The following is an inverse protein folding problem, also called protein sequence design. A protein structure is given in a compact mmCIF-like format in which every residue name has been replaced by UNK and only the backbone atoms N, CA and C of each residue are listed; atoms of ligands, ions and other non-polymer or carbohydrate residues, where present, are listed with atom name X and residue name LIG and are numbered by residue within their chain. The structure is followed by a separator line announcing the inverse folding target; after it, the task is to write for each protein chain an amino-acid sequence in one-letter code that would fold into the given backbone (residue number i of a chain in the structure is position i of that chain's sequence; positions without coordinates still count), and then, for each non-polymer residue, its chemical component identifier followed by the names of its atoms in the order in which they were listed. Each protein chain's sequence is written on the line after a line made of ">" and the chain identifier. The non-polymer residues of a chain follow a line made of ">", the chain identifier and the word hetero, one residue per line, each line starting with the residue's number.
data_IF_513515424883
#
_entry.id   IF_513515424883
#
_cell.length_a   1.000
_cell.length_b   1.000
_cell.length_c   1.000
_cell.angle_alpha   90.00
_cell.angle_beta   90.00
_cell.angle_gamma   90.00
#
_symmetry.space_group_name_H-M   'P 1'
#
loop_
_entity.id
_entity.type
_entity.pdbx_description
1 polymer ?
#
# COMPACT_ATOMS: atom_id res chain seq x y z
N UNK A 1 -50.45 10.83 -24.46
CA UNK A 1 -51.00 10.19 -22.77
C UNK A 1 -49.76 8.90 -22.86
N UNK A 2 -48.78 9.57 -22.12
CA UNK A 2 -47.80 8.46 -21.26
C UNK A 2 -48.62 7.44 -20.25
N UNK A 3 -48.42 6.60 -20.28
CA UNK A 3 -49.05 5.59 -19.58
C UNK A 3 -48.64 5.72 -17.92
N UNK A 4 -49.20 5.78 -17.03
CA UNK A 4 -48.71 5.71 -15.72
C UNK A 4 -47.52 4.39 -15.01
N UNK A 5 -47.76 3.24 -15.75
CA UNK A 5 -46.59 2.08 -16.29
C UNK A 5 -45.14 2.75 -16.47
N UNK A 6 -45.58 3.30 -17.16
CA UNK A 6 -43.71 4.34 -17.62
C UNK A 6 -43.02 4.76 -16.98
N UNK A 7 -44.29 5.55 -15.80
CA UNK A 7 -43.46 6.22 -14.79
C UNK A 7 -43.10 5.54 -13.81
N UNK A 8 -43.49 4.79 -13.37
CA UNK A 8 -43.44 3.65 -12.51
C UNK A 8 -41.91 2.92 -12.62
N UNK A 9 -41.50 2.54 -13.84
CA UNK A 9 -40.61 1.91 -14.49
C UNK A 9 -39.14 2.77 -14.35
N UNK A 10 -39.39 3.77 -14.70
CA UNK A 10 -38.02 4.57 -14.64
C UNK A 10 -37.89 5.25 -13.04
N UNK A 11 -39.30 5.39 -12.17
CA UNK A 11 -38.83 5.51 -10.65
C UNK A 11 -38.27 4.42 -9.93
N UNK A 12 -38.31 3.28 -10.23
CA UNK A 12 -38.10 2.30 -9.99
C UNK A 12 -36.27 2.13 -10.41
N UNK A 13 -36.27 1.92 -11.75
CA UNK A 13 -34.41 1.95 -12.23
C UNK A 13 -33.65 3.03 -11.98
N UNK A 14 -34.44 3.70 -11.12
CA UNK A 14 -33.22 4.96 -10.87
C UNK A 14 -33.17 4.69 -9.09
N UNK A 15 -33.90 4.57 -8.52
CA UNK A 15 -34.10 3.91 -7.64
C UNK A 15 -33.38 2.74 -6.94
N UNK A 16 -33.16 1.90 -8.09
CA UNK A 16 -31.97 0.88 -8.15
C UNK A 16 -30.74 1.34 -8.34
N UNK A 17 -30.51 2.18 -8.96
CA UNK A 17 -29.43 2.85 -9.25
C UNK A 17 -28.77 3.33 -8.13
N UNK A 18 -29.76 3.95 -7.26
CA UNK A 18 -28.77 4.67 -5.71
C UNK A 18 -28.40 3.48 -5.06
N UNK A 19 -28.81 2.39 -5.04
CA UNK A 19 -28.16 1.57 -4.38
C UNK A 19 -26.51 1.50 -4.26
N UNK A 20 -25.87 1.48 -3.17
CA UNK A 20 -24.76 1.99 -3.42
C UNK A 20 -24.18 0.52 -3.31
N UNK A 21 -24.20 -0.39 -4.69
CA UNK A 21 -23.00 -1.52 -5.22
C UNK A 21 -21.99 -0.98 -4.28
N UNK A 22 -21.03 -1.89 -3.39
CA UNK A 22 -19.61 -1.77 -2.58
C UNK A 22 -19.23 -2.35 -3.87
N UNK A 23 -18.21 -1.12 -4.19
CA UNK A 23 -17.43 -1.41 -5.30
C UNK A 23 -16.32 -2.43 -5.20
N UNK A 24 -16.86 -3.37 -5.61
CA UNK A 24 -15.66 -4.28 -5.90
C UNK A 24 -14.38 -4.09 -6.58
N UNK A 25 -13.75 -2.96 -6.38
CA UNK A 25 -12.69 -2.05 -6.85
C UNK A 25 -11.18 -2.43 -6.53
N UNK A 26 -11.13 -3.35 -5.88
CA UNK A 26 -10.01 -4.14 -5.57
C UNK A 26 -9.88 -5.30 -5.78
N UNK A 27 -8.52 -5.55 -6.45
CA UNK A 27 -8.02 -7.13 -7.11
C UNK A 27 -7.29 -7.55 -5.03
N UNK A 28 -7.67 -8.62 -4.93
CA UNK A 28 -6.86 -9.45 -3.50
C UNK A 28 -5.65 -10.02 -4.15
N UNK A 29 -4.29 -9.74 -3.50
CA UNK A 29 -3.05 -10.30 -3.78
C UNK A 29 -3.41 -11.74 -3.55
N UNK A 30 -3.08 -12.78 -4.31
CA UNK A 30 -3.66 -14.36 -3.99
C UNK A 30 -2.55 -15.02 -3.78
N UNK A 31 -2.27 -15.98 -3.03
CA UNK A 31 -1.16 -17.02 -2.32
C UNK A 31 -1.80 -17.99 -3.19
N UNK A 32 -0.70 -18.84 -4.13
CA UNK A 32 -0.68 -20.38 -4.77
C UNK A 32 -0.13 -20.89 -4.09
N UNK A 33 -0.76 -22.22 -3.49
CA UNK A 33 0.51 -23.03 -3.00
C UNK A 33 0.36 -24.16 -4.11
N UNK A 34 -0.33 -24.40 -5.03
CA UNK A 34 0.05 -25.61 -6.16
C UNK A 34 -1.50 -26.30 -5.94
N UNK A 35 -2.33 -25.91 -5.26
CA UNK A 35 -3.89 -26.70 -4.67
C UNK A 35 -4.69 -25.47 -4.54
N UNK A 36 -4.47 -24.24 -3.80
CA UNK A 36 -5.57 -23.76 -3.30
C UNK A 36 -5.17 -22.82 -3.52
N UNK A 37 -5.46 -21.34 -4.15
CA UNK A 37 -6.03 -19.81 -3.71
C UNK A 37 -6.28 -19.18 -2.30
N UNK A 38 -5.62 -18.70 -2.12
CA UNK A 38 -5.93 -18.35 -0.74
C UNK A 38 -5.95 -16.46 -0.64
N UNK A 39 -6.62 -15.64 -0.53
CA UNK A 39 -6.33 -14.13 -0.81
C UNK A 39 -5.47 -14.02 0.54
N UNK A 40 -4.38 -12.70 0.45
CA UNK A 40 -3.49 -11.96 1.31
C UNK A 40 -4.08 -11.48 1.89
N UNK A 41 -3.94 -12.00 3.36
CA UNK A 41 -4.90 -10.65 4.48
C UNK A 41 -3.85 -9.90 5.36
N UNK A 42 -4.01 -8.76 5.77
CA UNK A 42 -3.17 -8.35 6.99
C UNK A 42 -4.10 -9.10 8.18
N UNK A 43 -3.19 -9.64 9.33
CA UNK A 43 -3.61 -10.37 10.72
C UNK A 43 -4.15 -9.43 11.47
N UNK A 44 -4.02 -7.73 11.50
CA UNK A 44 -3.91 -6.60 11.78
C UNK A 44 -4.92 -5.46 11.31
N UNK A 45 -5.93 -4.92 11.73
CA UNK A 45 -6.61 -4.21 11.27
C UNK A 45 -5.46 -2.54 10.97
N UNK A 46 -4.72 -2.61 12.26
CA UNK A 46 -3.57 -1.24 11.92
C UNK A 46 -2.14 -1.79 11.91
N UNK A 47 -1.80 -1.53 10.21
CA UNK A 47 -1.13 -1.93 9.81
C UNK A 47 0.38 -0.57 10.41
N UNK A 48 1.57 -1.19 10.75
CA UNK A 48 2.44 -0.02 11.41
C UNK A 48 4.15 -0.35 10.62
N UNK A 49 4.02 0.98 9.92
CA UNK A 49 5.46 1.10 8.96
C UNK A 49 6.15 2.00 9.69
N UNK A 50 7.54 1.70 9.99
CA UNK A 50 8.90 2.64 9.94
C UNK A 50 9.24 2.90 8.74
N UNK A 51 9.95 4.13 8.86
CA UNK A 51 11.11 4.68 7.96
C UNK A 51 12.80 4.51 7.96
N UNK A 52 13.05 4.08 7.16
CA UNK A 52 14.63 3.69 7.92
C UNK A 52 15.19 4.94 7.80
N UNK A 53 16.06 4.76 8.88
CA UNK A 53 16.71 6.40 9.31
C UNK A 53 17.42 6.43 8.50
N UNK A 54 18.42 5.72 7.50
CA UNK A 54 19.12 6.56 6.42
C UNK A 54 18.31 7.65 5.26
N UNK A 55 17.09 7.59 5.30
CA UNK A 55 16.34 8.22 4.90
C UNK A 55 16.74 8.80 3.32
N UNK A 56 15.89 9.74 2.79
CA UNK A 56 16.09 9.81 1.53
C UNK A 56 17.44 10.67 0.86
N UNK A 57 17.92 11.03 -0.12
CA UNK A 57 19.22 11.26 -0.03
C UNK A 57 18.88 13.21 -0.41
N UNK A 58 17.37 13.73 -0.54
CA UNK A 58 17.12 15.04 -0.99
C UNK A 58 16.02 15.36 0.02
N UNK A 59 15.81 14.79 1.18
CA UNK A 59 14.44 14.80 1.90
C UNK A 59 15.27 14.55 3.41
N UNK A 60 15.11 15.44 4.05
CA UNK A 60 15.18 15.57 5.47
C UNK A 60 14.38 14.71 5.99
N UNK A 61 14.87 13.91 7.75
CA UNK A 61 13.67 13.12 8.15
C UNK A 61 12.37 13.71 8.53
N UNK A 62 12.26 14.97 8.88
CA UNK A 62 11.27 15.46 9.30
C UNK A 62 10.15 15.77 7.88
N UNK A 63 10.92 15.81 6.89
CA UNK A 63 10.29 16.09 5.90
C UNK A 63 9.82 14.72 5.49
N UNK A 64 10.36 13.77 5.27
CA UNK A 64 10.25 12.10 5.00
C UNK A 64 8.75 12.14 6.30
N UNK A 65 8.98 12.19 7.52
CA UNK A 65 7.69 11.65 8.04
C UNK A 65 6.76 12.84 8.09
N UNK A 66 6.30 13.67 7.80
CA UNK A 66 5.36 14.49 7.59
C UNK A 66 4.95 14.21 5.97
N UNK A 67 5.86 13.70 4.84
CA UNK A 67 5.03 13.17 3.98
C UNK A 67 4.19 11.21 3.78
N UNK A 68 5.21 11.01 4.70
CA UNK A 68 4.57 9.17 4.93
C UNK A 68 3.23 9.12 5.80
N UNK A 69 3.82 10.42 6.99
CA UNK A 69 1.95 10.74 7.41
C UNK A 69 0.95 11.09 6.64
N UNK A 70 1.17 12.44 5.90
CA UNK A 70 -0.11 12.77 4.89
C UNK A 70 -0.27 11.18 3.95
N UNK A 71 0.59 10.95 3.51
CA UNK A 71 0.10 9.55 2.70
C UNK A 71 -0.56 8.58 3.10
N UNK A 72 -0.23 8.28 4.60
CA UNK A 72 -1.17 7.74 5.48
C UNK A 72 -2.69 7.45 6.00
N UNK A 73 -2.68 9.50 6.12
CA UNK A 73 -3.92 9.62 6.48
C UNK A 73 -4.77 10.06 5.32
N UNK A 74 -4.12 10.14 3.90
CA UNK A 74 -4.82 9.58 3.02
C UNK A 74 -5.65 8.27 2.37
N UNK A 75 -5.30 7.46 3.04
CA UNK A 75 -4.75 6.31 2.20
C UNK A 75 -6.40 5.85 3.55
N UNK A 76 -6.08 6.28 4.91
CA UNK A 76 -6.98 6.21 6.07
C UNK A 76 -8.25 6.92 5.79
N UNK A 77 -8.29 7.70 5.07
CA UNK A 77 -9.98 8.55 4.69
C UNK A 77 -10.76 7.68 3.97
N UNK A 78 -9.79 6.43 3.04
CA UNK A 78 -10.85 5.57 1.93
C UNK A 78 -11.95 4.93 2.95
N UNK A 79 -13.55 5.27 2.90
CA UNK A 79 -14.09 4.56 3.55
C UNK A 79 -14.12 3.49 3.77
N UNK A 80 -14.00 2.79 2.31
CA UNK A 80 -14.18 1.06 2.39
C UNK A 80 -12.76 0.02 2.54
N UNK A 81 -11.92 1.10 2.85
CA UNK A 81 -10.85 0.40 3.57
C UNK A 81 -10.68 -0.27 4.80
N UNK A 82 -10.33 -1.71 4.62
CA UNK A 82 -10.12 -2.81 5.84
C UNK A 82 -9.11 -2.49 6.58
N UNK A 83 -8.18 -1.58 6.23
CA UNK A 83 -6.57 -1.42 6.65
C UNK A 83 -6.66 -0.23 7.22
N UNK A 84 -6.11 0.41 8.25
CA UNK A 84 -5.08 1.29 8.78
C UNK A 84 -4.27 1.73 8.73
N UNK A 85 -3.29 2.40 7.67
CA UNK A 85 -1.50 2.40 8.05
C UNK A 85 -1.27 3.68 9.32
N UNK A 86 -0.48 3.29 10.24
CA UNK A 86 0.47 4.04 10.98
C UNK A 86 2.04 4.28 10.50
N UNK A 87 2.50 4.82 10.67
CA UNK A 87 3.75 5.84 10.55
C UNK A 87 4.45 5.80 11.89
N UNK A 88 5.39 5.45 12.05
CA UNK A 88 5.58 5.06 13.78
C UNK A 88 6.84 5.67 13.86
N UNK A 89 7.54 6.77 13.07
CA UNK A 89 8.81 7.27 13.07
C UNK A 89 9.68 6.19 12.40
N UNK A 90 11.28 6.36 13.02
CA UNK A 90 12.35 6.21 12.29
C UNK A 90 12.60 4.91 13.41
N UNK A 91 13.46 4.14 12.09
CA UNK A 91 14.25 2.69 12.99
C UNK A 91 15.37 2.73 11.68
N UNK A 92 16.04 1.66 12.53
CA UNK A 92 17.47 1.27 12.14
C UNK A 92 17.48 -0.26 11.80
N UNK A 93 16.32 -0.69 11.28
CA UNK A 93 16.08 -2.50 11.16
C UNK A 93 16.11 -1.90 9.75
N UNK A 94 16.66 -3.05 9.07
CA UNK A 94 16.52 -3.30 7.47
C UNK A 94 15.62 -4.27 7.06
N UNK A 95 15.29 -4.01 5.69
CA UNK A 95 13.81 -4.71 5.18
C UNK A 95 14.27 -6.11 5.11
N UNK A 96 13.23 -6.87 5.16
CA UNK A 96 13.46 -8.42 4.98
C UNK A 96 14.52 -8.74 3.42
N UNK A 97 13.86 -8.03 2.60
CA UNK A 97 14.90 -8.64 1.16
C UNK A 97 16.46 -7.71 1.33
N UNK A 98 16.61 -6.91 2.39
CA UNK A 98 18.38 -7.08 3.00
C UNK A 98 18.64 -8.22 3.92
N UNK A 99 18.40 -8.23 5.13
CA UNK A 99 18.51 -8.92 6.00
C UNK A 99 18.02 -10.08 5.76
N UNK A 100 17.43 -10.75 4.79
CA UNK A 100 16.70 -12.30 4.74
C UNK A 100 16.25 -12.36 6.15
N UNK A 101 15.77 -11.58 6.52
CA UNK A 101 14.97 -12.15 7.70
C UNK A 101 12.95 -11.59 8.03
N UNK A 102 12.30 -11.91 8.15
CA UNK A 102 11.29 -11.90 8.28
C UNK A 102 10.20 -11.84 9.88
N UNK A 103 10.79 -10.13 10.17
CA UNK A 103 10.67 -10.22 11.41
C UNK A 103 9.23 -9.42 11.82
N UNK A 104 8.38 -8.90 10.69
CA UNK A 104 7.47 -8.24 11.37
C UNK A 104 6.93 -6.90 11.24
N UNK A 105 8.64 -6.66 10.90
CA UNK A 105 8.46 -4.99 11.11
C UNK A 105 8.22 -4.12 9.74
N UNK A 106 7.48 -3.68 8.84
CA UNK A 106 7.52 -3.06 7.74
C UNK A 106 7.89 -1.83 7.77
N UNK A 107 9.37 -1.87 6.97
CA UNK A 107 10.07 -0.66 6.97
C UNK A 107 10.06 -0.03 5.30
N UNK A 108 9.72 0.76 5.57
CA UNK A 108 10.11 2.26 4.45
C UNK A 108 11.39 2.32 4.30
N UNK A 109 12.08 1.94 2.87
CA UNK A 109 13.75 2.57 2.85
C UNK A 109 13.77 3.05 1.49
N UNK A 110 15.14 3.44 1.34
CA UNK A 110 15.47 4.43 0.00
C UNK A 110 16.77 3.47 -0.50
N UNK A 111 16.48 2.82 -1.56
CA UNK A 111 17.83 2.21 -1.87
C UNK A 111 18.44 3.01 -3.10
N UNK A 112 19.59 3.88 -1.98
CA UNK A 112 20.79 4.55 -2.65
C UNK A 112 22.00 4.27 -3.31
N UNK A 113 22.24 2.71 -3.04
CA UNK A 113 23.31 1.92 -4.04
C UNK A 113 22.65 0.82 -5.04
N UNK A 114 21.35 0.77 -5.53
CA UNK A 114 20.67 -0.43 -6.19
C UNK A 114 21.47 -1.34 -6.18
N UNK A 115 21.01 -1.39 -4.67
CA UNK A 115 21.81 -3.27 -3.93
C UNK A 115 20.19 -4.04 -3.95
N UNK A 116 18.90 -3.30 -4.06
CA UNK A 116 17.45 -4.60 -4.39
C UNK A 116 17.08 -3.90 -5.54
N UNK A 117 16.83 -2.91 -6.18
CA UNK A 117 16.17 -2.21 -7.43
C UNK A 117 17.70 -1.76 -8.24
N UNK A 118 17.85 -2.97 -8.96
CA UNK A 118 18.86 -3.04 -10.34
C UNK A 118 18.47 -1.31 -11.30
N UNK A 119 20.26 -0.80 -10.81
CA UNK A 119 20.50 0.40 -11.57
C UNK A 119 19.74 0.30 -13.01
N UNK A 120 19.02 1.96 -13.73
CA UNK A 120 18.66 1.93 -14.54
C UNK A 120 17.70 0.74 -15.25
N UNK A 121 16.44 0.10 -14.20
CA UNK A 121 15.69 -0.81 -14.34
C UNK A 121 14.43 0.37 -14.85
N UNK A 122 14.63 1.62 -14.54
CA UNK A 122 13.00 1.70 -14.42
C UNK A 122 12.02 2.09 -13.72
N UNK A 123 12.13 1.21 -12.25
CA UNK A 123 11.21 0.48 -11.31
C UNK A 123 11.47 1.82 -10.10
N UNK A 124 10.91 2.77 -9.54
CA UNK A 124 10.72 4.03 -9.03
C UNK A 124 10.60 3.38 -7.56
N UNK A 125 9.65 2.57 -7.35
CA UNK A 125 10.04 1.29 -5.76
C UNK A 125 9.24 0.42 -6.17
N UNK A 126 9.34 -0.65 -5.34
CA UNK A 126 8.96 -2.00 -5.13
C UNK A 126 8.37 -2.38 -3.63
N UNK A 127 7.26 -2.94 -3.90
CA UNK A 127 7.10 -3.24 -2.38
C UNK A 127 7.40 -5.14 -2.26
N UNK A 128 7.91 -5.47 -0.97
CA UNK A 128 7.80 -6.71 -1.08
C UNK A 128 7.31 -7.31 0.34
N UNK A 129 6.21 -8.72 0.02
CA UNK A 129 5.26 -8.94 0.88
C UNK A 129 5.16 -10.08 0.90
N UNK A 130 5.79 -10.66 2.24
CA UNK A 130 6.27 -12.08 2.43
C UNK A 130 5.11 -12.76 3.73
N UNK A 131 4.16 -13.81 2.97
CA UNK A 131 3.32 -14.27 3.96
C UNK A 131 3.00 -15.63 3.68
N UNK A 132 2.28 -16.49 4.83
CA UNK A 132 2.67 -17.86 4.81
C UNK A 132 1.70 -18.66 4.58
N UNK A 133 1.49 -20.02 4.47
CA UNK A 133 0.32 -20.67 3.28
C UNK A 133 -0.95 -20.30 3.78
N UNK A 134 -1.47 -19.83 5.28
CA UNK A 134 -2.18 -19.56 5.14
C UNK A 134 -3.05 -17.96 5.16
N UNK A 135 -1.68 -17.55 3.94
CA UNK A 135 -2.26 -16.10 2.83
C UNK A 135 -2.25 -15.15 3.76
N UNK A 136 -1.51 -14.96 5.11
CA UNK A 136 -1.26 -14.50 6.53
C UNK A 136 -0.05 -13.61 5.85
N UNK A 137 -0.64 -11.99 5.82
CA UNK A 137 0.97 -11.00 5.86
C UNK A 137 1.39 -11.33 7.07
N UNK A 138 3.03 -11.80 6.99
CA UNK A 138 3.93 -11.54 7.75
C UNK A 138 4.85 -9.98 7.83
N UNK A 139 5.32 -9.95 6.61
CA UNK A 139 5.68 -8.42 6.62
C UNK A 139 5.92 -7.99 5.27
N UNK A 140 5.81 -6.67 5.38
CA UNK A 140 6.06 -5.61 3.84
C UNK A 140 6.84 -4.81 3.93
N UNK A 141 7.84 -4.56 3.11
CA UNK A 141 8.83 -3.72 2.40
C UNK A 141 8.06 -2.95 1.80
N UNK A 142 8.71 -1.65 1.82
CA UNK A 142 8.21 -1.02 0.62
C UNK A 142 9.87 0.26 0.24
N UNK A 143 10.36 -0.25 -0.66
CA UNK A 143 11.77 0.51 -1.25
C UNK A 143 11.54 1.09 -2.61
N UNK A 144 12.23 2.61 -1.83
CA UNK A 144 12.38 3.32 -3.22
C UNK A 144 13.70 3.37 -3.62
N UNK A 145 14.05 3.83 -5.37
CA UNK A 145 14.70 3.78 -5.74
C UNK A 145 15.53 5.31 -5.66
N UNK A 146 15.89 5.51 -4.64
CA UNK A 146 16.52 6.51 -5.06
C UNK A 146 18.12 6.72 -5.22
N UNK A 147 18.70 5.62 -5.96
CA UNK A 147 19.78 5.69 -7.18
C UNK A 147 19.74 6.33 -8.11
N UNK A 148 18.76 5.96 -8.95
CA UNK A 148 17.78 6.15 -10.01
C UNK A 148 17.17 7.51 -9.90
N UNK A 149 16.23 7.65 -9.38
CA UNK A 149 15.56 9.06 -8.86
C UNK A 149 15.80 9.77 -7.70
N UNK A 150 15.22 11.55 -8.25
CA UNK A 150 15.47 12.35 -7.09
C UNK A 150 13.99 12.18 -6.37
N UNK A 151 13.58 11.71 -5.19
CA UNK A 151 12.61 12.62 -4.52
C UNK A 151 12.72 14.01 -3.88
N UNK A 152 11.62 14.53 -3.95
CA UNK A 152 11.80 16.28 -3.40
C UNK A 152 10.17 16.49 -3.22
N UNK A 153 10.13 17.87 -2.35
CA UNK A 153 8.30 18.11 -1.78
C UNK A 153 8.17 18.76 -3.31
N UNK A 154 9.23 19.86 -3.89
CA UNK A 154 9.08 20.54 -5.14
C UNK A 154 9.96 19.98 -6.22
N UNK A 155 8.73 20.16 -7.26
CA UNK A 155 9.42 20.24 -9.11
C UNK A 155 10.49 21.79 -8.98
N UNK A 156 11.71 20.89 -8.46
CA UNK A 156 12.73 22.28 -9.29
C UNK A 156 13.72 21.71 -10.87
#
# INVERSE_FOLDING_TARGET
>A
MYSSRTWAISLSLSLLLLIPFKSWGFSPILAYDGYKTTPTTWPDKMVTFYIHSSGAQRLTQTELEIIFKKAAETWNSVFTSDVQIKIAGFTDILPSAISNEVDGINVIYFDKIGEIIPTGSGIIGVTYVFFDESGEIKDTDIIFNDKDYNFSMFQK
#
